data_IF_982816684050
#
_entry.id   IF_982816684050
#
_cell.length_a   1.000
_cell.length_b   1.000
_cell.length_c   1.000
_cell.angle_alpha   90.00
_cell.angle_beta   90.00
_cell.angle_gamma   90.00
#
_symmetry.space_group_name_H-M   'P 1'
#
loop_
_entity.id
_entity.type
_entity.pdbx_description
1 polymer ?
#
# COMPACT_ATOMS: atom_id res chain seq x y z
N UNK A 1 -20.61 -3.92 -0.68
CA UNK A 1 -19.59 -2.87 -0.54
C UNK A 1 -18.48 -3.19 -0.47
N UNK A 2 -18.43 -3.87 1.39
CA UNK A 2 -17.08 -4.14 1.82
C UNK A 2 -15.85 -5.22 1.21
N UNK A 3 -16.65 -5.87 0.38
CA UNK A 3 -15.94 -7.05 0.09
C UNK A 3 -14.97 -7.37 -1.28
N UNK A 4 -15.80 -6.23 -1.90
CA UNK A 4 -14.80 -5.13 -3.34
C UNK A 4 -13.70 -4.69 -2.60
N UNK A 5 -13.92 -3.58 -1.99
CA UNK A 5 -12.64 -2.48 -1.39
C UNK A 5 -11.72 -2.96 -1.09
N UNK A 6 -12.02 -4.30 0.12
CA UNK A 6 -10.49 -4.66 0.39
C UNK A 6 -9.51 -5.57 -0.56
N UNK A 7 -10.57 -6.39 -1.33
CA UNK A 7 -9.58 -7.04 -2.47
C UNK A 7 -8.91 -6.15 -3.10
N UNK A 8 -9.36 -5.27 -3.05
CA UNK A 8 -9.26 -3.95 -4.32
C UNK A 8 -7.67 -3.19 -3.36
N UNK A 9 -7.92 -2.77 -2.59
CA UNK A 9 -6.77 -2.16 -1.35
C UNK A 9 -5.38 -3.42 -1.33
N UNK A 10 -5.10 -4.20 -1.34
CA UNK A 10 -4.47 -4.81 -1.35
C UNK A 10 -3.48 -4.93 -2.57
N UNK A 11 -3.97 -4.84 -3.22
CA UNK A 11 -3.84 -5.31 -5.07
C UNK A 11 -3.18 -3.69 -5.48
N UNK A 12 -4.28 -2.83 -4.82
CA UNK A 12 -3.76 -1.35 -5.10
C UNK A 12 -1.98 -0.60 -4.84
N UNK A 13 -2.41 -1.68 -3.21
CA UNK A 13 -0.74 -0.86 -2.40
C UNK A 13 0.69 -1.94 -3.01
N UNK A 14 0.12 -2.84 -3.72
CA UNK A 14 0.80 -3.95 -4.38
C UNK A 14 1.15 -3.08 -6.01
N UNK A 15 0.44 -2.57 -6.86
CA UNK A 15 0.76 -1.79 -7.68
C UNK A 15 1.43 -0.59 -7.30
N UNK A 16 1.15 0.01 -6.22
CA UNK A 16 2.10 1.29 -5.81
C UNK A 16 3.24 1.17 -5.37
N UNK A 17 3.91 0.18 -4.67
CA UNK A 17 5.07 -0.38 -4.43
C UNK A 17 5.59 -0.93 -5.68
N UNK A 18 5.00 -1.10 -6.87
CA UNK A 18 5.57 -1.55 -7.98
C UNK A 18 5.91 -0.44 -8.67
N UNK A 19 4.96 0.82 -8.71
CA UNK A 19 5.61 2.18 -9.35
C UNK A 19 6.50 2.91 -8.73
N UNK A 20 6.64 2.57 -7.05
CA UNK A 20 7.52 3.10 -6.67
C UNK A 20 9.11 2.60 -7.03
N UNK A 21 9.12 1.36 -6.90
CA UNK A 21 10.45 0.57 -7.41
C UNK A 21 10.90 1.19 -9.22
N UNK A 22 9.78 1.24 -9.85
CA UNK A 22 10.09 1.40 -11.52
C UNK A 22 10.18 3.03 -10.87
N UNK A 23 9.91 4.06 -10.25
CA UNK A 23 10.06 5.18 -10.00
C UNK A 23 11.96 5.36 -10.18
N UNK A 24 12.10 4.63 -8.62
CA UNK A 24 13.75 4.15 -8.59
C UNK A 24 14.32 3.50 -9.78
N UNK A 25 14.18 2.93 -10.32
CA UNK A 25 15.09 2.39 -11.24
C UNK A 25 15.29 3.11 -12.24
N UNK A 26 14.02 4.25 -12.65
CA UNK A 26 14.39 4.88 -13.87
C UNK A 26 14.94 6.38 -13.33
N UNK A 27 15.24 6.92 -12.26
CA UNK A 27 16.05 7.87 -11.69
C UNK A 27 17.70 7.52 -11.72
N UNK A 28 18.49 8.72 -12.31
CA UNK A 28 20.11 8.80 -11.46
C UNK A 28 20.33 9.34 -10.55
N UNK A 29 19.98 8.73 -8.93
CA UNK A 29 19.97 9.44 -7.79
C UNK A 29 21.74 9.26 -7.49
N UNK A 30 22.40 10.58 -6.82
CA UNK A 30 23.81 10.50 -6.37
C UNK A 30 23.70 9.61 -5.10
N UNK A 31 24.92 8.91 -4.81
CA UNK A 31 24.72 8.26 -3.72
C UNK A 31 25.24 8.45 -2.55
N UNK A 32 25.02 9.86 -2.07
CA UNK A 32 24.50 10.56 -1.13
C UNK A 32 23.13 10.82 -0.43
N UNK A 33 22.17 10.40 -1.80
CA UNK A 33 20.95 10.29 -1.39
C UNK A 33 20.14 9.21 -1.19
N UNK A 34 20.71 8.38 -1.27
CA UNK A 34 20.49 6.74 -1.33
C UNK A 34 19.90 6.00 0.01
N UNK A 35 20.21 6.84 1.00
CA UNK A 35 19.39 6.73 2.15
C UNK A 35 17.75 7.16 2.65
N UNK A 36 17.33 8.59 1.97
CA UNK A 36 16.43 9.05 1.26
C UNK A 36 15.02 8.16 0.33
N UNK A 37 16.25 7.37 -0.48
CA UNK A 37 15.68 6.67 -1.35
C UNK A 37 15.06 5.44 -0.39
N UNK A 38 15.97 4.16 0.04
CA UNK A 38 16.06 3.70 1.10
C UNK A 38 14.71 3.44 2.11
N UNK A 39 14.90 4.85 2.90
CA UNK A 39 13.15 4.93 3.44
C UNK A 39 12.22 5.45 2.79
N UNK A 40 11.87 5.77 1.61
CA UNK A 40 11.05 5.54 0.42
C UNK A 40 10.80 4.16 0.03
N UNK A 41 11.38 3.60 0.11
CA UNK A 41 11.08 2.24 -0.41
C UNK A 41 10.63 1.04 0.70
N UNK A 42 11.46 1.51 1.74
CA UNK A 42 10.60 0.70 3.26
C UNK A 42 9.62 1.29 3.38
N UNK A 43 9.52 2.42 3.53
CA UNK A 43 7.65 2.98 4.30
C UNK A 43 6.77 2.48 2.88
N UNK A 44 7.00 2.62 1.48
CA UNK A 44 6.18 2.47 0.40
C UNK A 44 5.62 1.28 0.58
N UNK A 45 6.93 -0.29 0.54
CA UNK A 45 6.76 -1.48 0.36
C UNK A 45 6.10 -1.48 1.91
N UNK A 46 6.02 -1.07 3.20
CA UNK A 46 5.67 -1.58 4.68
C UNK A 46 3.65 -1.21 4.24
N UNK A 47 3.23 -0.15 3.50
CA UNK A 47 2.20 -0.15 3.22
C UNK A 47 1.39 -1.33 3.06
N UNK A 48 1.96 -2.12 1.97
CA UNK A 48 0.85 -3.29 1.56
C UNK A 48 1.22 -4.70 2.40
N UNK A 49 2.50 -4.87 3.07
CA UNK A 49 3.09 -5.69 3.63
C UNK A 49 2.21 -5.82 5.03
N UNK A 50 1.90 -4.81 5.52
CA UNK A 50 1.12 -4.91 6.77
C UNK A 50 -0.61 -5.28 6.70
N UNK A 51 -0.89 -5.19 5.64
CA UNK A 51 -2.04 -5.12 4.98
C UNK A 51 -2.17 -7.48 4.59
N UNK A 52 -0.72 -6.93 4.33
CA UNK A 52 -1.22 -8.96 4.01
C UNK A 52 -0.53 -9.64 5.58
N UNK A 53 -0.17 -9.14 6.06
CA UNK A 53 0.13 -9.59 7.28
C UNK A 53 -0.69 -9.70 8.50
N UNK A 54 -2.12 -8.47 8.40
CA UNK A 54 -3.01 -8.82 9.04
C UNK A 54 -4.14 -9.73 9.00
N UNK A 55 -3.85 -10.92 8.04
CA UNK A 55 -4.34 -12.00 7.65
C UNK A 55 -3.98 -13.23 8.70
N UNK A 56 -2.70 -12.77 9.45
CA UNK A 56 -2.44 -13.57 10.36
C UNK A 56 -2.76 -13.41 12.16
N UNK A 57 -3.22 -11.97 12.10
CA UNK A 57 -4.19 -11.39 13.29
C UNK A 57 -4.71 -12.78 13.96
N UNK A 58 -4.33 -12.27 15.46
CA UNK A 58 -5.08 -13.59 16.30
C UNK A 58 -6.10 -12.72 17.18
N UNK A 59 -6.27 -11.93 16.56
CA UNK A 59 -7.35 -10.88 17.31
C UNK A 59 -8.07 -9.60 16.78
N UNK A 60 -9.51 -9.18 16.46
CA UNK A 60 -9.86 -7.72 16.19
C UNK A 60 -8.43 -6.48 16.39
N UNK A 61 -8.22 -6.76 17.32
CA UNK A 61 -6.94 -5.47 17.94
C UNK A 61 -5.93 -5.79 17.43
N UNK A 62 -5.41 -7.02 17.36
CA UNK A 62 -3.85 -7.01 16.26
C UNK A 62 -4.26 -6.41 15.26
N UNK A 63 -5.71 -7.06 14.38
CA UNK A 63 -5.79 -6.54 12.87
C UNK A 63 -5.97 -5.23 12.71
N UNK A 64 -6.58 -4.75 13.61
CA UNK A 64 -6.46 -3.26 13.44
C UNK A 64 -5.24 -2.01 13.66
N UNK A 65 -4.62 -2.92 14.71
CA UNK A 65 -3.38 -2.34 14.79
C UNK A 65 -1.99 -2.38 13.44
N UNK A 66 -2.01 -3.78 12.45
CA UNK A 66 -2.01 -4.02 11.65
C UNK A 66 -2.30 -2.94 9.89
N UNK A 67 -3.21 -2.63 10.37
CA UNK A 67 -3.96 -1.26 9.46
C UNK A 67 -3.70 -0.09 10.01
N UNK A 68 -3.59 0.29 11.08
CA UNK A 68 -3.05 1.10 11.63
C UNK A 68 -1.63 2.09 11.03
N UNK A 69 -0.72 0.46 11.13
CA UNK A 69 0.96 0.58 11.00
C UNK A 69 0.93 1.25 9.52
N UNK A 70 0.23 0.39 8.37
CA UNK A 70 0.10 0.57 7.37
C UNK A 70 -0.71 1.80 7.11
N UNK A 71 -1.35 2.53 7.74
CA UNK A 71 -1.88 4.04 7.29
C UNK A 71 -0.59 5.01 8.10
N UNK A 72 0.23 4.45 8.94
CA UNK A 72 1.72 5.00 9.48
C UNK A 72 2.08 4.99 8.25
N UNK A 73 2.53 3.85 7.55
CA UNK A 73 4.06 3.91 6.45
C UNK A 73 3.31 4.94 5.51
N UNK A 74 2.10 4.69 5.41
CA UNK A 74 1.80 5.77 4.02
C UNK A 74 1.49 7.26 4.07
N UNK A 75 1.55 7.39 5.41
CA UNK A 75 1.92 9.05 5.55
C UNK A 75 3.48 9.49 6.01
N UNK A 76 4.35 8.17 6.20
CA UNK A 76 5.88 8.25 5.86
C UNK A 76 5.90 8.43 4.73
N UNK A 77 5.35 7.57 3.58
CA UNK A 77 5.81 7.88 2.12
C UNK A 77 5.45 8.94 1.73
N UNK A 78 4.17 9.39 1.87
CA UNK A 78 3.99 11.09 2.01
C UNK A 78 5.32 12.17 1.85
N UNK A 79 5.79 11.57 2.80
CA UNK A 79 6.77 13.03 3.58
C UNK A 79 8.30 12.42 2.53
N UNK A 80 8.64 11.86 2.14
CA UNK A 80 9.49 11.27 1.39
C UNK A 80 9.26 11.38 0.06
N UNK A 81 7.81 11.24 -0.37
CA UNK A 81 7.49 11.49 -1.66
C UNK A 81 7.78 13.23 -2.06
N UNK A 82 7.42 13.76 -1.30
CA UNK A 82 7.67 15.68 -0.81
C UNK A 82 9.18 15.81 -1.03
N UNK A 83 9.75 15.45 -0.18
CA UNK A 83 11.20 15.53 -0.27
C UNK A 83 12.02 15.04 -1.47
N UNK A 84 11.68 14.28 -1.99
CA UNK A 84 12.18 13.63 -3.70
C UNK A 84 11.28 15.07 -4.77
N UNK A 85 10.46 15.38 -4.30
CA UNK A 85 9.87 16.05 -5.47
C UNK A 85 10.57 17.57 -5.26
N UNK A 86 10.55 18.17 -3.80
CA UNK A 86 11.28 19.68 -3.50
C UNK A 86 12.27 19.49 -3.80
N UNK A 87 13.44 18.31 -3.40
CA UNK A 87 14.83 18.63 -3.02
C UNK A 87 15.43 17.87 -4.38
N UNK A 88 14.97 17.33 -5.26
CA UNK A 88 15.56 16.56 -6.05
C UNK A 88 15.24 17.27 -7.82
N UNK A 89 15.92 17.07 -8.86
CA UNK A 89 15.71 17.40 -10.02
C UNK A 89 15.01 16.16 -10.62
N UNK A 90 13.80 15.68 -10.52
CA UNK A 90 13.31 14.96 -10.63
C UNK A 90 11.79 15.39 -11.44
N UNK A 91 11.03 14.72 -12.64
CA UNK A 91 10.06 14.89 -12.86
C UNK A 91 8.75 15.10 -11.97
N UNK A 92 8.48 16.12 -11.75
CA UNK A 92 7.36 16.50 -10.34
C UNK A 92 6.33 15.67 -10.89
N UNK A 93 5.89 15.40 -11.94
CA UNK A 93 4.29 15.06 -12.49
C UNK A 93 4.16 13.57 -11.90
N UNK A 94 5.56 12.75 -12.25
CA UNK A 94 5.30 11.30 -12.29
C UNK A 94 5.34 11.48 -10.47
N UNK A 95 5.89 12.10 -9.36
CA UNK A 95 5.63 12.19 -8.15
C UNK A 95 4.54 12.81 -7.43
N UNK A 96 4.01 13.67 -8.02
CA UNK A 96 2.43 14.20 -8.04
C UNK A 96 1.43 12.91 -7.73
N UNK A 97 1.31 12.40 -9.30
CA UNK A 97 0.88 10.51 -9.48
C UNK A 97 0.98 10.17 -8.05
N UNK A 98 2.00 9.22 -8.16
CA UNK A 98 2.45 8.68 -6.74
C UNK A 98 2.20 9.19 -5.50
N UNK A 99 2.07 10.70 -5.22
CA UNK A 99 1.44 11.29 -3.72
C UNK A 99 -0.42 11.21 -3.83
N UNK A 100 -0.89 11.43 -5.20
CA UNK A 100 -2.13 11.34 -5.58
C UNK A 100 -2.95 9.70 -5.17
N UNK A 101 -1.84 8.89 -5.57
CA UNK A 101 -2.45 7.63 -5.46
C UNK A 101 -2.06 7.12 -3.68
N UNK A 102 -0.96 7.21 -2.91
CA UNK A 102 -0.99 7.04 -1.62
C UNK A 102 -1.73 7.97 -0.77
N UNK A 103 -2.45 9.12 -1.15
CA UNK A 103 -3.59 9.69 -0.57
C UNK A 103 -4.36 9.04 -0.28
N UNK A 104 -5.27 8.53 -1.77
CA UNK A 104 -6.72 7.56 -1.67
C UNK A 104 -5.97 6.25 -1.20
N UNK A 105 -4.78 5.75 -1.33
CA UNK A 105 -4.63 4.51 -0.08
C UNK A 105 -4.94 5.02 1.04
N UNK A 106 -4.57 6.39 1.51
CA UNK A 106 -4.52 6.18 3.10
C UNK A 106 -6.16 6.43 3.32
N UNK A 107 -6.95 7.21 2.50
CA UNK A 107 -8.32 7.39 2.89
C UNK A 107 -9.05 5.97 2.82
N UNK A 108 -8.88 5.10 2.01
CA UNK A 108 -9.47 3.92 1.98
C UNK A 108 -8.77 3.06 3.53
N UNK A 109 -7.86 3.22 3.86
CA UNK A 109 -7.10 2.65 4.96
C UNK A 109 -7.58 3.29 6.45
N UNK A 110 -7.33 4.34 6.72
CA UNK A 110 -8.49 5.00 7.26
C UNK A 110 -10.03 5.08 7.53
N UNK A 111 -10.98 4.36 6.50
CA UNK A 111 -11.86 4.35 6.41
C UNK A 111 -12.58 2.57 6.96
N UNK A 112 -11.34 2.18 6.28
CA UNK A 112 -11.59 0.55 7.16
C UNK A 112 -11.78 0.70 8.47
N UNK A 113 -10.01 1.27 9.30
CA UNK A 113 -10.08 1.32 10.57
C UNK A 113 -10.82 2.22 11.21
N UNK A 114 -11.76 2.95 10.72
CA UNK A 114 -13.09 3.34 11.68
C UNK A 114 -14.36 2.75 11.94
N UNK A 115 -14.64 1.66 10.01
CA UNK A 115 -15.53 0.86 10.08
C UNK A 115 -15.57 0.00 10.89
N UNK A 116 -14.19 -0.66 11.25
CA UNK A 116 -13.47 -1.73 12.32
C UNK A 116 -13.88 -1.53 13.54
N UNK A 117 -13.46 -0.31 13.74
CA UNK A 117 -13.46 0.25 15.87
C UNK A 117 -15.07 0.35 15.86
N UNK A 118 -15.62 1.32 15.31
CA UNK A 118 -17.37 1.24 15.11
C UNK A 118 -18.07 -0.14 15.35
N UNK A 119 -17.61 -1.06 14.75
CA UNK A 119 -18.47 -2.37 14.35
C UNK A 119 -18.30 -3.34 15.80
N UNK A 120 -19.12 -3.81 16.15
CA UNK A 120 -19.47 -5.33 16.74
C UNK A 120 -18.65 -6.84 16.28
N UNK A 121 -17.38 -6.68 17.10
CA UNK A 121 -16.20 -7.51 16.43
C UNK A 121 -16.52 -8.52 15.84
N UNK A 122 -17.84 -9.49 15.78
CA UNK A 122 -17.10 -10.91 15.26
C UNK A 122 -17.22 -10.84 13.64
N UNK A 123 -18.79 -10.79 12.87
CA UNK A 123 -19.19 -10.65 11.60
C UNK A 123 -18.18 -10.35 10.59
N UNK A 124 -17.37 -8.77 11.40
CA UNK A 124 -16.55 -8.44 10.24
C UNK A 124 -15.03 -9.40 10.12
N UNK A 125 -15.04 -9.45 11.38
CA UNK A 125 -13.63 -10.60 11.09
C UNK A 125 -13.80 -11.53 10.76
N UNK A 126 -14.94 -12.46 10.84
CA UNK A 126 -14.96 -14.18 10.16
C UNK A 126 -14.96 -13.59 8.58
N UNK A 127 -15.77 -12.30 8.33
CA UNK A 127 -15.68 -11.61 6.99
C UNK A 127 -14.00 -11.28 6.04
N UNK A 128 -13.43 -10.64 6.44
CA UNK A 128 -11.88 -10.66 6.70
C UNK A 128 -11.08 -11.49 6.84
N UNK A 129 -11.43 -12.45 7.42
CA UNK A 129 -10.33 -13.67 7.54
C UNK A 129 -10.81 -14.88 6.23
N UNK A 130 -11.97 -14.63 6.08
CA UNK A 130 -12.59 -15.53 4.59
C UNK A 130 -11.94 -14.85 3.73
N UNK A 131 -11.97 -13.22 3.52
CA UNK A 131 -11.05 -12.81 2.02
C UNK A 131 -9.51 -13.05 1.99
N UNK A 132 -9.23 -13.48 3.38
CA UNK A 132 -7.98 -13.97 3.84
C UNK A 132 -7.42 -15.42 3.29
N UNK A 133 -8.11 -15.89 2.42
CA UNK A 133 -7.94 -17.19 2.03
C UNK A 133 -7.44 -17.05 0.96
N UNK A 134 -7.86 -16.08 -0.21
CA UNK A 134 -6.95 -15.98 -1.23
C UNK A 134 -5.64 -16.16 -1.09
N UNK A 135 -4.89 -16.95 -1.55
CA UNK A 135 -3.37 -17.07 -1.65
C UNK A 135 -3.09 -16.24 -2.12
N UNK A 136 -1.69 -15.74 -1.52
CA UNK A 136 -0.96 -14.65 -1.86
C UNK A 136 -0.36 -14.87 -3.64
N UNK A 137 -0.53 -16.15 -4.07
CA UNK A 137 -0.59 -16.80 -5.40
C UNK A 137 -2.06 -16.17 -6.39
N UNK A 138 -2.94 -16.35 -5.41
CA UNK A 138 -4.12 -15.50 -6.36
C UNK A 138 -4.21 -14.47 -6.54
N UNK A 139 -3.43 -13.26 -5.64
CA UNK A 139 -3.44 -11.96 -5.89
C UNK A 139 -2.50 -11.68 -7.08
N UNK A 140 -0.92 -12.68 -6.92
CA UNK A 140 0.06 -12.76 -8.37
C UNK A 140 -0.43 -13.04 -9.31
N UNK A 141 -1.83 -14.20 -9.54
CA UNK A 141 -2.28 -14.61 -11.08
C UNK A 141 -3.19 -13.11 -11.27
N UNK A 142 -4.06 -12.77 -10.55
CA UNK A 142 -4.65 -12.07 -10.66
C UNK A 142 -3.97 -10.03 -11.68
N UNK A 143 -2.69 -10.01 -10.93
CA UNK A 143 -2.24 -9.01 -11.40
C UNK A 143 -1.37 -9.53 -12.78
N UNK A 144 -1.10 -10.97 -12.94
CA UNK A 144 -0.31 -11.17 -14.08
C UNK A 144 -1.04 -10.81 -15.13
N UNK A 145 -2.68 -11.60 -15.06
CA UNK A 145 -3.46 -11.17 -15.96
C UNK A 145 -3.14 -10.05 -16.27
N UNK A 146 -3.60 -9.09 -15.67
CA UNK A 146 -3.96 -7.38 -15.64
C UNK A 146 -3.19 -7.06 -17.06
N UNK A 147 -1.42 -7.24 -16.35
CA UNK A 147 -0.07 -6.85 -16.90
C UNK A 147 0.09 -7.48 -17.79
N UNK A 148 -0.32 -8.41 -18.91
CA UNK A 148 0.13 -9.07 -19.67
C UNK A 148 -0.78 -8.67 -20.83
N UNK A 149 -1.93 -7.45 -20.05
CA UNK A 149 -2.91 -6.93 -21.54
C UNK A 149 -1.79 -5.36 -21.66
N UNK A 150 -1.33 -5.45 -21.40
CA UNK A 150 0.19 -4.07 -21.67
C UNK A 150 0.88 -3.43 -22.27
N UNK A 151 1.50 -5.27 -22.86
CA UNK A 151 2.26 -5.26 -23.58
C UNK A 151 2.10 -6.10 -25.26
N UNK A 152 1.18 -5.42 -25.13
CA UNK A 152 0.43 -5.32 -27.01
C UNK A 152 -0.35 -4.07 -27.38
#
# INVERSE_FOLDING_TARGET
MGQKEFKDIKLRCYSFSLSIIRLIDSINIKQIFYSLINQLLRSSTSVGANLIEARAAHSKKDFIKFYEISLKSSNETKYWLCLLRDGLKIDKSKINNLLSEINEISRIIASIIIKLKKSNANIIKEQYLQYGSDSFDNIMISLNNEYNFIDH
#
